data_IF_083121863886
#
_entry.id   IF_083121863886
#
_cell.length_a   1.000
_cell.length_b   1.000
_cell.length_c   1.000
_cell.angle_alpha   90.00
_cell.angle_beta   90.00
_cell.angle_gamma   90.00
#
_symmetry.space_group_name_H-M   'P 1'
#
loop_
_entity.id
_entity.type
_entity.pdbx_description
1 polymer ?
#
# COMPACT_ATOMS: atom_id res chain seq x y z
N UNK A 1 -36.51 -34.30 -9.78
CA UNK A 1 -37.34 -32.78 -10.45
C UNK A 1 -36.34 -31.67 -9.68
N UNK A 2 -36.64 -31.39 -8.07
CA UNK A 2 -35.93 -30.01 -7.52
C UNK A 2 -34.63 -30.26 -7.24
N UNK A 3 -33.63 -31.09 -7.40
CA UNK A 3 -32.25 -31.31 -7.28
C UNK A 3 -31.16 -31.15 -9.00
N UNK A 4 -32.78 -31.55 -9.81
CA UNK A 4 -31.82 -31.24 -10.91
C UNK A 4 -32.07 -29.66 -11.66
N UNK A 5 -32.94 -29.18 -11.25
CA UNK A 5 -33.50 -27.56 -11.37
C UNK A 5 -32.26 -26.80 -10.74
N UNK A 6 -31.78 -26.96 -9.97
CA UNK A 6 -31.22 -26.46 -8.61
C UNK A 6 -29.82 -26.45 -9.15
N UNK A 7 -28.91 -27.86 -9.36
CA UNK A 7 -27.75 -28.13 -10.33
C UNK A 7 -27.67 -27.46 -11.59
N UNK A 8 -28.70 -26.88 -12.31
CA UNK A 8 -28.51 -26.08 -13.49
C UNK A 8 -28.31 -24.97 -13.62
N UNK A 9 -29.54 -24.47 -12.43
CA UNK A 9 -29.54 -23.26 -11.78
C UNK A 9 -27.70 -22.84 -11.53
N UNK A 10 -26.99 -23.41 -10.90
CA UNK A 10 -25.46 -23.04 -10.37
C UNK A 10 -25.21 -23.35 -11.59
N UNK A 11 -25.25 -24.07 -12.52
CA UNK A 11 -24.36 -24.19 -13.70
C UNK A 11 -24.17 -23.24 -14.39
N UNK A 12 -25.29 -22.68 -14.92
CA UNK A 12 -26.07 -21.42 -15.38
C UNK A 12 -25.44 -20.22 -14.52
N UNK A 13 -25.40 -19.95 -13.19
CA UNK A 13 -24.87 -18.90 -12.88
C UNK A 13 -23.05 -18.83 -12.69
N UNK A 14 -22.87 -20.19 -12.91
CA UNK A 14 -20.84 -20.06 -13.27
C UNK A 14 -20.47 -19.85 -14.07
N UNK A 15 -21.15 -20.25 -15.22
CA UNK A 15 -20.99 -19.95 -16.44
C UNK A 15 -21.18 -18.63 -17.09
N UNK A 16 -22.09 -17.75 -16.02
CA UNK A 16 -22.40 -16.13 -16.63
C UNK A 16 -21.05 -15.91 -15.48
N UNK A 17 -20.76 -16.07 -14.35
CA UNK A 17 -19.63 -15.46 -13.59
C UNK A 17 -18.51 -15.86 -14.49
N UNK A 18 -17.97 -16.70 -15.33
CA UNK A 18 -16.85 -17.11 -16.30
C UNK A 18 -16.86 -16.00 -16.97
N UNK A 19 -18.01 -15.43 -18.02
CA UNK A 19 -18.14 -15.03 -18.94
C UNK A 19 -17.73 -13.76 -18.56
N UNK A 20 -18.45 -13.33 -17.32
CA UNK A 20 -18.33 -11.42 -16.88
C UNK A 20 -16.90 -11.44 -16.83
N UNK A 21 -16.16 -12.95 -15.99
CA UNK A 21 -14.95 -12.56 -15.68
C UNK A 21 -13.69 -12.01 -16.97
N UNK A 22 -14.33 -13.12 -17.88
CA UNK A 22 -13.46 -13.31 -18.83
C UNK A 22 -13.37 -11.60 -20.25
N UNK A 23 -14.79 -11.31 -19.83
CA UNK A 23 -15.39 -9.94 -20.32
C UNK A 23 -14.69 -8.70 -19.46
N UNK A 24 -14.47 -8.68 -17.97
CA UNK A 24 -13.82 -7.89 -17.25
C UNK A 24 -12.46 -7.90 -17.58
N UNK A 25 -11.69 -8.93 -17.64
CA UNK A 25 -10.37 -9.28 -18.24
C UNK A 25 -9.87 -8.75 -19.55
N UNK A 26 -10.76 -8.91 -20.67
CA UNK A 26 -10.27 -8.31 -21.55
C UNK A 26 -10.43 -6.92 -22.10
N UNK A 27 -11.42 -6.37 -21.30
CA UNK A 27 -12.01 -4.87 -21.45
C UNK A 27 -10.68 -4.21 -20.66
N UNK A 28 -10.26 -4.82 -19.45
CA UNK A 28 -9.18 -4.27 -19.08
C UNK A 28 -7.89 -4.19 -19.33
N UNK A 29 -7.61 -5.01 -20.04
CA UNK A 29 -6.82 -5.62 -21.19
C UNK A 29 -6.57 -4.21 -22.46
N UNK A 30 -7.82 -4.03 -22.75
CA UNK A 30 -7.54 -3.23 -23.65
C UNK A 30 -7.36 -1.88 -23.27
N UNK A 31 -8.15 -1.23 -22.32
CA UNK A 31 -7.85 -0.12 -21.53
C UNK A 31 -6.13 0.61 -21.57
N UNK A 32 -5.58 -0.70 -20.83
CA UNK A 32 -3.78 -0.65 -20.97
C UNK A 32 -3.04 -0.81 -22.14
N UNK A 33 -3.89 -1.20 -23.02
CA UNK A 33 -2.80 -1.13 -24.30
C UNK A 33 -3.25 0.24 -24.92
N UNK A 34 -4.53 0.26 -24.81
CA UNK A 34 -4.86 1.95 -24.91
C UNK A 34 -3.85 3.18 -24.95
N UNK A 35 -3.80 3.03 -23.08
CA UNK A 35 -3.33 4.00 -22.55
C UNK A 35 -1.31 4.17 -23.00
N UNK A 36 -1.28 2.39 -22.89
CA UNK A 36 0.25 2.20 -23.18
C UNK A 36 0.93 2.80 -24.97
N UNK A 37 -0.44 2.80 -25.54
CA UNK A 37 -0.04 3.08 -27.52
C UNK A 37 0.07 4.71 -27.63
N UNK A 38 -0.74 5.38 -26.33
CA UNK A 38 -0.57 7.08 -26.18
C UNK A 38 0.48 6.79 -25.16
N UNK A 39 0.78 6.67 -24.65
CA UNK A 39 2.03 7.06 -23.96
C UNK A 39 3.16 6.86 -24.85
N UNK A 40 3.42 5.89 -25.76
CA UNK A 40 4.45 5.29 -26.73
C UNK A 40 4.87 6.19 -27.75
N UNK A 41 3.22 6.95 -28.49
CA UNK A 41 3.33 8.30 -28.80
C UNK A 41 3.58 9.33 -28.57
N UNK A 42 3.08 9.75 -26.67
CA UNK A 42 3.33 10.85 -26.40
C UNK A 42 5.01 11.33 -26.04
N UNK A 43 5.81 10.15 -25.70
CA UNK A 43 7.38 9.50 -26.04
C UNK A 43 8.22 9.98 -27.14
N UNK A 44 7.76 9.10 -28.29
CA UNK A 44 8.04 9.69 -29.41
C UNK A 44 8.26 11.15 -30.16
N UNK A 45 6.93 11.75 -29.83
CA UNK A 45 7.25 13.24 -30.17
C UNK A 45 7.74 13.92 -29.14
N UNK A 46 8.05 13.76 -28.06
CA UNK A 46 9.01 14.70 -27.67
C UNK A 46 10.30 14.19 -27.36
N UNK A 47 10.75 13.16 -27.91
CA UNK A 47 11.99 12.67 -28.77
C UNK A 47 12.23 13.37 -29.37
N UNK A 48 11.21 13.34 -30.83
CA UNK A 48 11.40 14.08 -32.19
C UNK A 48 11.91 15.52 -31.47
N UNK A 49 11.14 16.02 -30.24
CA UNK A 49 10.87 17.77 -30.33
C UNK A 49 12.31 18.19 -29.47
N UNK A 50 12.87 16.69 -28.87
CA UNK A 50 14.00 17.25 -28.29
C UNK A 50 15.49 17.09 -29.25
N UNK A 51 15.45 15.94 -29.61
CA UNK A 51 16.34 15.85 -30.85
C UNK A 51 16.58 16.85 -32.09
N UNK A 52 14.90 17.50 -32.19
CA UNK A 52 15.33 19.01 -32.91
C UNK A 52 15.68 19.91 -31.94
N UNK A 53 15.58 20.50 -31.10
CA UNK A 53 16.47 21.24 -30.03
C UNK A 53 17.73 21.54 -30.13
N UNK A 54 17.76 19.71 -29.40
CA UNK A 54 19.50 19.43 -29.87
C UNK A 54 20.38 19.75 -30.81
N UNK A 55 19.56 19.23 -32.36
CA UNK A 55 20.52 19.83 -33.34
C UNK A 55 20.44 21.54 -33.67
N UNK A 56 19.67 22.32 -33.44
CA UNK A 56 19.78 24.02 -33.27
C UNK A 56 20.70 24.52 -32.06
N UNK A 57 20.79 24.06 -30.97
CA UNK A 57 21.85 24.05 -30.33
C UNK A 57 23.24 23.59 -30.43
N UNK A 58 23.43 22.67 -31.63
CA UNK A 58 24.81 22.37 -31.76
C UNK A 58 25.05 23.23 -32.82
N UNK A 59 23.85 23.78 -33.53
CA UNK A 59 24.42 24.47 -34.33
C UNK A 59 24.79 25.79 -34.20
N UNK A 60 24.06 26.48 -33.23
CA UNK A 60 24.54 27.89 -32.02
C UNK A 60 26.00 27.59 -31.54
N UNK A 61 26.38 26.67 -30.71
CA UNK A 61 27.34 26.19 -30.04
C UNK A 61 28.51 26.66 -31.10
N UNK A 62 28.30 25.59 -32.58
CA UNK A 62 29.62 25.64 -33.67
C UNK A 62 29.19 27.55 -34.45
N UNK A 63 28.49 28.09 -34.46
CA UNK A 63 28.42 29.77 -34.67
C UNK A 63 29.44 30.03 -33.69
N UNK A 64 28.96 30.22 -32.40
CA UNK A 64 29.62 30.84 -30.87
C UNK A 64 31.63 30.33 -30.95
N UNK A 65 31.38 29.10 -31.07
CA UNK A 65 33.16 28.64 -31.33
C UNK A 65 34.15 29.28 -32.38
N UNK A 66 33.21 29.43 -33.71
CA UNK A 66 33.88 29.91 -34.80
C UNK A 66 34.18 31.37 -34.91
N UNK A 67 33.27 32.08 -33.85
CA UNK A 67 33.47 33.83 -33.54
C UNK A 67 34.39 33.97 -31.61
N UNK A 68 34.47 32.64 -31.35
CA UNK A 68 35.61 32.53 -30.02
C UNK A 68 37.03 32.41 -30.70
N UNK A 69 36.79 31.77 -31.78
CA UNK A 69 38.56 31.47 -32.01
C UNK A 69 38.77 32.44 -33.35
N UNK A 70 37.81 33.62 -33.78
CA UNK A 70 38.14 34.69 -34.58
C UNK A 70 38.73 36.08 -33.44
N UNK A 71 37.97 36.05 -32.49
CA UNK A 71 38.37 36.82 -31.72
C UNK A 71 39.56 36.98 -30.84
N UNK A 72 39.94 36.04 -30.61
CA UNK A 72 41.03 35.54 -29.94
C UNK A 72 41.47 36.25 -28.51
N UNK A 73 40.66 36.49 -27.87
CA UNK A 73 40.49 36.89 -26.63
C UNK A 73 41.02 35.73 -25.60
N UNK A 74 41.94 35.98 -24.57
CA UNK A 74 41.79 34.74 -23.67
C UNK A 74 40.64 34.74 -22.45
N UNK A 75 39.51 36.02 -22.67
CA UNK A 75 38.42 35.97 -21.74
C UNK A 75 37.32 35.03 -22.43
N UNK A 76 37.07 34.67 -24.06
CA UNK A 76 36.69 34.47 -24.92
C UNK A 76 36.75 32.62 -25.05
N UNK A 77 38.36 32.69 -24.93
CA UNK A 77 38.74 31.14 -24.80
C UNK A 77 38.38 30.73 -23.73
N UNK A 78 38.49 31.00 -22.14
CA UNK A 78 38.10 30.94 -20.92
C UNK A 78 36.60 30.28 -21.23
N UNK A 79 35.64 30.81 -21.68
CA UNK A 79 34.42 30.94 -21.49
C UNK A 79 34.18 29.89 -22.39
N UNK A 80 34.87 29.40 -23.49
CA UNK A 80 34.65 28.33 -24.37
C UNK A 80 35.13 27.25 -23.45
N UNK A 81 36.05 27.09 -23.17
CA UNK A 81 36.60 25.75 -22.52
C UNK A 81 35.71 25.48 -20.95
N UNK A 82 35.35 26.74 -20.26
CA UNK A 82 34.21 26.77 -19.34
C UNK A 82 32.37 25.71 -19.97
N UNK A 83 32.24 26.90 -21.09
CA UNK A 83 31.22 26.01 -21.43
C UNK A 83 30.87 24.68 -22.26
N UNK A 84 32.46 23.96 -22.83
CA UNK A 84 32.32 22.70 -23.20
C UNK A 84 32.37 21.67 -21.73
N UNK A 85 32.97 22.25 -20.91
CA UNK A 85 32.78 21.37 -19.51
C UNK A 85 31.04 21.61 -18.50
N UNK A 86 30.72 22.61 -18.97
CA UNK A 86 29.20 22.43 -18.77
C UNK A 86 28.06 21.88 -19.09
N UNK A 87 28.29 21.86 -20.72
CA UNK A 87 27.67 20.55 -21.43
C UNK A 87 27.80 19.45 -20.92
N UNK A 88 29.19 18.71 -20.76
CA UNK A 88 29.22 17.53 -20.11
C UNK A 88 28.69 17.39 -18.64
N UNK A 89 28.84 18.43 -17.91
CA UNK A 89 27.55 18.12 -16.82
C UNK A 89 26.60 17.98 -17.25
N UNK A 90 26.16 18.92 -18.17
CA UNK A 90 24.41 18.74 -18.53
C UNK A 90 23.85 17.65 -18.73
N UNK A 91 24.70 16.99 -19.55
CA UNK A 91 24.47 15.06 -19.82
C UNK A 91 24.41 14.72 -18.91
N UNK A 92 25.47 14.48 -18.18
CA UNK A 92 25.64 13.62 -16.51
C UNK A 92 23.84 14.08 -15.80
N UNK A 93 23.67 15.34 -15.61
CA UNK A 93 22.31 15.62 -15.16
C UNK A 93 20.95 15.25 -15.94
N UNK A 94 20.63 15.05 -17.25
CA UNK A 94 20.27 14.18 -17.73
C UNK A 94 20.09 13.18 -17.90
N UNK A 95 21.36 11.81 -17.66
CA UNK A 95 21.09 10.94 -17.21
C UNK A 95 20.59 10.18 -16.17
N UNK A 96 21.37 11.25 -15.20
CA UNK A 96 20.64 11.26 -13.92
C UNK A 96 19.02 11.15 -13.87
N UNK A 97 18.49 12.37 -14.12
CA UNK A 97 17.01 12.48 -14.25
C UNK A 97 15.89 11.51 -14.86
N UNK A 98 16.82 10.96 -16.16
CA UNK A 98 16.19 10.12 -16.82
C UNK A 98 16.25 8.93 -16.06
N UNK A 99 16.98 8.21 -15.54
CA UNK A 99 17.28 7.06 -14.19
C UNK A 99 15.96 7.15 -13.19
N UNK A 100 16.06 8.49 -12.38
CA UNK A 100 15.35 8.71 -11.68
C UNK A 100 13.86 8.41 -12.04
N UNK A 101 13.93 9.34 -13.60
CA UNK A 101 12.37 9.25 -13.94
C UNK A 101 11.86 7.74 -14.25
N UNK A 102 12.90 6.79 -14.62
CA UNK A 102 12.38 5.43 -14.89
C UNK A 102 12.32 4.88 -13.79
N UNK A 103 13.08 5.12 -12.42
CA UNK A 103 13.05 4.19 -11.50
C UNK A 103 11.54 4.82 -10.43
N UNK A 104 10.98 5.85 -10.97
CA UNK A 104 9.26 6.93 -10.14
C UNK A 104 8.56 5.65 -11.44
N UNK A 105 8.62 5.39 -12.41
CA UNK A 105 7.94 4.97 -13.52
C UNK A 105 7.35 3.37 -12.96
N UNK A 106 8.56 2.68 -12.67
CA UNK A 106 8.64 1.52 -12.39
C UNK A 106 7.69 1.26 -10.82
N UNK A 107 7.85 2.30 -9.56
CA UNK A 107 7.38 2.28 -8.28
C UNK A 107 6.17 2.69 -8.72
N UNK A 108 5.53 3.33 -9.49
CA UNK A 108 3.92 3.79 -10.10
C UNK A 108 3.42 2.36 -10.64
N UNK A 109 3.78 1.48 -11.33
CA UNK A 109 3.69 0.23 -11.85
C UNK A 109 3.24 -0.41 -10.90
N UNK A 110 4.38 -0.54 -9.89
CA UNK A 110 3.91 -1.84 -8.54
C UNK A 110 2.70 -1.39 -7.74
N UNK A 111 2.83 0.22 -7.60
CA UNK A 111 1.61 0.42 -7.27
C UNK A 111 -0.14 0.10 -8.07
N UNK A 112 0.07 0.40 -9.39
CA UNK A 112 -1.20 -0.01 -10.20
C UNK A 112 -1.52 -1.56 -9.80
N UNK A 113 -0.30 -2.52 -10.19
CA UNK A 113 0.03 -3.58 -9.95
C UNK A 113 -1.12 -4.23 -8.62
N UNK A 114 -0.56 -3.54 -7.46
CA UNK A 114 -1.33 -3.83 -6.28
C UNK A 114 -2.76 -3.56 -6.21
N UNK A 115 -3.03 -1.89 -6.70
CA UNK A 115 -4.52 -1.84 -7.15
C UNK A 115 -5.17 -2.95 -8.08
N UNK A 116 -4.68 -3.18 -8.34
CA UNK A 116 -5.32 -3.96 -9.67
C UNK A 116 -5.82 -5.23 -8.69
N UNK A 117 -4.78 -6.06 -8.11
CA UNK A 117 -4.99 -7.20 -7.60
C UNK A 117 -5.97 -7.25 -5.97
N UNK A 118 -5.99 -6.17 -5.57
CA UNK A 118 -7.06 -5.77 -4.89
C UNK A 118 -7.94 -5.63 -5.34
N UNK A 119 -8.46 -4.76 -6.63
CA UNK A 119 -9.74 -4.84 -6.92
C UNK A 119 -10.30 -6.15 -7.50
N UNK A 120 -9.18 -6.86 -7.98
CA UNK A 120 -9.93 -8.21 -8.73
C UNK A 120 -10.30 -8.89 -7.58
N UNK A 121 -9.48 -9.18 -6.37
CA UNK A 121 -9.63 -9.93 -5.27
C UNK A 121 -10.98 -9.71 -4.83
N UNK A 122 -11.24 -8.16 -4.83
CA UNK A 122 -12.49 -7.99 -4.20
C UNK A 122 -13.66 -8.62 -4.61
N UNK A 123 -14.32 -8.45 -6.34
CA UNK A 123 -14.48 -9.44 -6.84
C UNK A 123 -14.75 -10.83 -6.53
N UNK A 124 -13.69 -11.43 -6.04
CA UNK A 124 -13.71 -12.73 -5.72
C UNK A 124 -12.70 -13.45 -7.09
N UNK A 125 -12.14 -12.67 -7.34
CA UNK A 125 -11.35 -13.45 -8.61
C UNK A 125 -9.92 -13.26 -8.60
N UNK A 126 -9.47 -14.97 -8.75
CA UNK A 126 -8.05 -15.23 -7.87
C UNK A 126 -7.10 -15.09 -8.96
N UNK A 127 -6.19 -14.08 -8.58
CA UNK A 127 -4.78 -14.13 -9.46
C UNK A 127 -3.96 -14.36 -9.00
N UNK A 128 -3.08 -15.05 -9.39
CA UNK A 128 -1.59 -15.79 -8.75
C UNK A 128 -0.84 -14.48 -8.30
N UNK A 129 0.12 -14.76 -7.27
CA UNK A 129 0.52 -13.66 -6.87
C UNK A 129 2.03 -13.62 -7.50
N UNK A 130 2.15 -12.50 -7.95
CA UNK A 130 3.29 -12.14 -8.57
C UNK A 130 4.70 -12.36 -7.65
N UNK A 131 5.78 -12.75 -8.25
CA UNK A 131 6.95 -13.47 -7.73
C UNK A 131 7.59 -11.74 -6.30
N UNK A 132 7.68 -12.21 -5.05
CA UNK A 132 8.49 -11.07 -4.29
C UNK A 132 9.37 -10.05 -4.94
N UNK A 133 9.22 -9.24 -5.28
CA UNK A 133 10.73 -7.92 -5.82
C UNK A 133 11.03 -7.39 -4.73
N UNK A 134 11.97 -7.44 -4.27
CA UNK A 134 13.28 -7.13 -3.32
C UNK A 134 12.81 -5.88 -3.44
N UNK A 135 12.30 -4.59 -2.63
CA UNK A 135 12.45 -3.09 -2.50
C UNK A 135 13.61 -2.41 -2.09
N UNK A 136 14.36 -3.27 -1.47
CA UNK A 136 15.52 -2.80 -0.86
C UNK A 136 16.31 -1.86 -1.59
N UNK A 137 16.92 -2.71 -2.47
CA UNK A 137 17.98 -2.38 -4.05
C UNK A 137 17.01 -1.41 -4.80
N UNK A 138 15.93 -1.08 -4.60
CA UNK A 138 14.91 0.13 -5.54
C UNK A 138 15.12 1.12 -4.97
N UNK A 139 14.80 1.01 -3.42
CA UNK A 139 14.94 1.95 -2.61
C UNK A 139 16.21 2.71 -2.20
N UNK A 140 17.25 1.80 -1.78
CA UNK A 140 18.59 2.42 -1.92
C UNK A 140 19.21 2.79 -3.34
N UNK A 141 18.67 2.62 -4.68
CA UNK A 141 19.03 3.47 -5.72
C UNK A 141 18.07 4.56 -6.03
N UNK A 142 17.22 4.95 -5.53
CA UNK A 142 16.41 6.06 -5.22
C UNK A 142 17.06 7.09 -4.15
N UNK A 143 17.44 7.02 -3.44
CA UNK A 143 18.24 7.34 -2.23
C UNK A 143 19.99 7.87 -3.13
N UNK A 144 20.18 7.19 -3.37
CA UNK A 144 21.44 7.28 -4.10
C UNK A 144 21.15 8.28 -5.21
N UNK A 145 20.16 8.19 -6.34
CA UNK A 145 19.98 8.75 -7.22
C UNK A 145 19.10 10.76 -6.96
N UNK A 146 19.05 10.72 -5.74
CA UNK A 146 18.55 11.78 -5.18
C UNK A 146 19.82 12.85 -4.92
N UNK A 147 20.78 12.73 -4.21
CA UNK A 147 22.29 12.62 -3.70
C UNK A 147 22.55 13.14 -4.80
N UNK A 148 22.85 12.16 -6.03
CA UNK A 148 23.76 12.28 -7.52
C UNK A 148 23.06 13.40 -8.09
N UNK A 149 21.62 13.38 -7.87
CA UNK A 149 20.85 15.14 -8.54
C UNK A 149 21.12 16.25 -7.99
N UNK A 150 20.88 16.44 -6.87
CA UNK A 150 21.64 17.12 -6.04
C UNK A 150 22.60 18.01 -5.76
N UNK A 151 23.59 17.29 -6.12
CA UNK A 151 25.20 17.32 -6.24
C UNK A 151 25.61 17.70 -7.77
N UNK A 152 24.81 17.13 -8.70
CA UNK A 152 24.79 18.09 -10.23
C UNK A 152 24.18 18.94 -10.18
N UNK A 153 23.10 19.25 -9.78
CA UNK A 153 22.63 20.38 -9.50
C UNK A 153 23.44 21.30 -9.05
N UNK A 154 23.92 21.33 -8.19
CA UNK A 154 25.32 22.25 -7.56
C UNK A 154 26.14 22.23 -7.94
N UNK A 155 26.90 21.67 -8.65
CA UNK A 155 27.65 21.38 -9.99
C UNK A 155 27.62 22.59 -10.99
N UNK A 156 26.31 22.40 -11.44
CA UNK A 156 26.09 23.00 -12.66
C UNK A 156 26.02 24.31 -11.81
N UNK A 157 25.13 24.87 -10.96
CA UNK A 157 24.95 26.59 -10.22
C UNK A 157 26.36 27.10 -10.47
N UNK A 158 27.29 26.17 -10.13
CA UNK A 158 28.65 26.87 -9.71
C UNK A 158 29.20 27.30 -11.08
N UNK A 159 28.88 26.13 -11.98
CA UNK A 159 30.01 26.51 -13.51
C UNK A 159 28.75 27.67 -13.99
N UNK A 160 27.73 27.31 -13.81
CA UNK A 160 26.65 28.75 -14.80
C UNK A 160 27.55 30.13 -13.88
N UNK A 161 27.37 30.22 -12.61
CA UNK A 161 27.95 31.46 -11.91
C UNK A 161 29.49 31.67 -12.73
N UNK A 162 30.27 30.57 -12.38
CA UNK A 162 31.66 31.16 -12.92
C UNK A 162 31.48 31.51 -14.58
N UNK A 163 30.90 31.33 -15.37
CA UNK A 163 30.70 31.02 -16.61
C UNK A 163 30.16 32.70 -16.58
N UNK A 164 29.01 33.13 -16.12
CA UNK A 164 28.45 34.74 -15.86
C UNK A 164 29.32 35.97 -15.07
N UNK A 165 30.11 34.98 -15.33
CA UNK A 165 31.75 36.02 -14.01
C UNK A 165 32.37 36.37 -15.27
N UNK A 166 32.67 35.23 -15.71
CA UNK A 166 33.72 35.35 -16.89
C UNK A 166 32.81 36.13 -18.49
N UNK A 167 32.26 36.25 -18.35
CA UNK A 167 31.45 36.91 -19.53
C UNK A 167 31.29 38.53 -18.84
N UNK A 168 30.70 38.99 -17.51
CA UNK A 168 30.89 40.22 -16.72
C UNK A 168 32.40 40.86 -16.97
N UNK A 169 33.02 39.88 -16.99
CA UNK A 169 34.77 40.37 -17.01
C UNK A 169 34.75 41.11 -18.57
N UNK A 170 34.18 39.93 -19.64
CA UNK A 170 34.77 40.39 -21.20
C UNK A 170 33.51 41.90 -21.39
N UNK A 171 32.83 41.71 -20.89
CA UNK A 171 32.05 43.17 -21.02
C UNK A 171 32.77 44.24 -20.80
N UNK A 172 33.82 43.94 -19.83
CA UNK A 172 34.74 45.55 -19.49
C UNK A 172 35.74 45.63 -20.38
N UNK A 173 35.83 45.12 -21.53
CA UNK A 173 36.76 44.56 -22.41
C UNK A 173 36.11 45.20 -23.66
N UNK A 174 34.77 44.43 -23.70
CA UNK A 174 34.04 44.33 -25.03
C UNK A 174 32.63 44.80 -25.40
N UNK A 175 32.57 45.92 -26.18
CA UNK A 175 30.72 46.24 -26.44
C UNK A 175 29.72 45.04 -26.15
N UNK A 176 28.90 45.71 -25.37
CA UNK A 176 27.77 44.61 -25.02
C UNK A 176 27.17 43.81 -26.89
N UNK A 177 26.88 44.72 -27.44
CA UNK A 177 26.61 44.65 -28.99
C UNK A 177 27.49 43.64 -29.79
N UNK A 178 28.09 43.21 -29.47
CA UNK A 178 29.64 42.33 -29.68
C UNK A 178 28.75 40.81 -30.33
N UNK A 179 28.92 40.55 -31.52
CA UNK A 179 28.53 39.34 -31.51
C UNK A 179 28.49 37.95 -30.67
N UNK A 180 30.13 38.25 -30.66
CA UNK A 180 30.25 37.12 -29.21
C UNK A 180 29.60 37.10 -28.40
N UNK A 181 29.91 38.33 -27.33
CA UNK A 181 29.15 38.42 -26.44
C UNK A 181 27.57 38.20 -26.40
N UNK A 182 26.83 38.70 -27.77
CA UNK A 182 25.09 37.86 -27.46
C UNK A 182 25.68 36.46 -27.64
N UNK A 183 25.93 35.77 -28.41
CA UNK A 183 26.11 34.08 -28.59
C UNK A 183 26.64 33.84 -26.95
N UNK A 184 27.13 34.32 -26.00
CA UNK A 184 27.74 33.92 -25.08
C UNK A 184 26.20 34.09 -23.28
N UNK A 185 26.29 35.25 -23.94
CA UNK A 185 24.88 35.78 -23.25
C UNK A 185 23.10 34.84 -23.27
N UNK A 186 23.14 34.73 -24.44
CA UNK A 186 21.82 33.58 -25.03
C UNK A 186 22.32 32.25 -24.65
N UNK A 187 23.57 31.57 -24.49
CA UNK A 187 24.04 30.55 -24.32
C UNK A 187 23.54 30.49 -22.12
N UNK A 188 23.89 31.12 -21.57
CA UNK A 188 24.32 31.45 -20.47
C UNK A 188 22.55 31.62 -19.61
N UNK A 189 21.70 31.79 -20.86
CA UNK A 189 20.29 32.39 -20.15
C UNK A 189 19.77 30.64 -20.76
N UNK A 190 19.93 29.82 -21.86
CA UNK A 190 19.45 28.60 -22.22
C UNK A 190 20.15 27.83 -21.17
N UNK A 191 21.49 27.57 -20.69
CA UNK A 191 21.86 27.24 -19.30
C UNK A 191 21.05 27.44 -18.44
N UNK A 192 20.92 28.54 -17.74
CA UNK A 192 20.02 29.09 -16.46
C UNK A 192 18.63 28.19 -16.90
N UNK A 193 17.93 28.38 -17.72
CA UNK A 193 16.42 27.87 -18.11
C UNK A 193 16.37 26.35 -17.93
N UNK A 194 17.63 25.25 -18.45
CA UNK A 194 17.93 24.13 -18.07
C UNK A 194 17.69 23.27 -16.97
N UNK A 195 18.73 23.96 -16.54
CA UNK A 195 19.28 24.14 -15.05
C UNK A 195 18.06 23.91 -14.25
N UNK A 196 16.70 25.43 -14.49
CA UNK A 196 15.94 25.32 -13.76
C UNK A 196 14.50 24.70 -14.05
N UNK A 197 14.12 23.89 -14.96
CA UNK A 197 13.93 23.04 -15.95
C UNK A 197 14.34 21.51 -14.78
N UNK A 198 15.34 21.11 -15.12
CA UNK A 198 16.12 19.57 -14.48
C UNK A 198 15.14 20.27 -12.58
N UNK A 199 15.43 21.51 -12.37
CA UNK A 199 14.93 21.16 -10.71
C UNK A 199 13.61 21.03 -10.36
N UNK A 200 12.74 21.19 -11.29
CA UNK A 200 11.37 21.49 -11.49
C UNK A 200 10.90 19.87 -11.67
N UNK A 201 11.69 19.16 -12.75
CA UNK A 201 11.65 17.91 -12.96
C UNK A 201 11.82 16.94 -12.23
N UNK A 202 12.93 17.55 -11.12
CA UNK A 202 13.48 16.75 -10.12
C UNK A 202 12.55 16.37 -8.93
N UNK A 203 12.23 17.82 -9.02
CA UNK A 203 11.16 17.95 -7.48
C UNK A 203 9.41 17.51 -7.90
N UNK A 204 9.06 17.59 -8.64
CA UNK A 204 7.98 16.68 -9.11
C UNK A 204 8.07 15.40 -8.78
N UNK A 205 9.04 14.62 -9.73
CA UNK A 205 9.42 13.38 -9.51
C UNK A 205 9.66 13.00 -7.90
N UNK A 206 10.48 13.77 -6.98
CA UNK A 206 10.07 13.44 -5.57
C UNK A 206 8.98 13.79 -4.96
N UNK A 207 8.04 14.58 -5.42
CA UNK A 207 6.85 14.14 -4.86
C UNK A 207 5.80 13.53 -5.57
N UNK A 208 5.88 12.89 -6.63
CA UNK A 208 5.35 11.54 -7.01
C UNK A 208 5.89 10.54 -6.33
N UNK A 209 6.77 10.50 -5.81
CA UNK A 209 7.15 9.17 -4.92
C UNK A 209 6.58 9.45 -3.87
N UNK A 210 6.73 10.26 -2.81
CA UNK A 210 6.17 10.35 -2.02
C UNK A 210 4.61 10.44 -1.91
N UNK A 211 3.99 10.63 -2.84
CA UNK A 211 2.15 10.40 -3.50
C UNK A 211 2.55 8.84 -3.40
N UNK A 212 3.21 8.04 -4.55
CA UNK A 212 3.09 6.28 -4.76
C UNK A 212 3.54 5.98 -3.17
N UNK A 213 4.04 6.57 -2.49
CA UNK A 213 4.14 5.84 -1.00
C UNK A 213 3.28 5.77 -0.15
N UNK A 214 2.51 6.44 -0.10
CA UNK A 214 1.26 7.48 0.64
C UNK A 214 0.13 6.54 0.36
N UNK A 215 0.11 6.35 -1.29
CA UNK A 215 -1.23 5.17 -2.13
C UNK A 215 -0.23 4.00 -1.59
N UNK A 216 0.60 3.69 -2.05
CA UNK A 216 0.71 2.12 -1.19
C UNK A 216 0.68 1.77 -0.25
N UNK A 217 0.99 2.20 1.09
CA UNK A 217 0.56 2.07 2.54
C UNK A 217 -0.92 2.09 2.36
N UNK A 218 -1.77 2.64 1.74
CA UNK A 218 -3.09 2.78 1.77
C UNK A 218 -3.61 1.51 1.19
N UNK A 219 -3.39 0.61 0.08
CA UNK A 219 -3.66 -0.58 -0.55
C UNK A 219 -3.30 -1.45 0.30
N UNK A 220 -1.88 -1.62 0.84
CA UNK A 220 -1.36 -2.16 1.71
C UNK A 220 -2.80 -2.57 3.17
N UNK A 221 -2.88 -1.75 3.52
CA UNK A 221 -3.80 -1.12 4.71
C UNK A 221 -5.29 -2.15 4.54
N UNK A 222 -5.37 -1.85 2.65
CA UNK A 222 -7.08 -2.09 2.63
C UNK A 222 -6.83 -3.92 2.73
N UNK A 223 -5.73 -4.55 1.95
CA UNK A 223 -5.48 -5.78 1.71
C UNK A 223 -5.55 -6.43 2.90
N UNK A 224 -5.00 -6.11 4.45
CA UNK A 224 -4.53 -6.55 5.68
C UNK A 224 -5.76 -6.15 6.29
N UNK A 225 -6.20 -5.49 6.10
CA UNK A 225 -8.18 -5.46 6.65
C UNK A 225 -9.36 -6.16 6.03
N UNK A 226 -8.86 -6.38 4.82
CA UNK A 226 -10.00 -7.86 4.44
C UNK A 226 -9.03 -9.25 4.65
N UNK A 227 -7.94 -9.50 4.63
CA UNK A 227 -7.40 -10.59 4.80
C UNK A 227 -7.70 -11.08 6.41
N UNK A 228 -8.29 -9.93 7.10
CA UNK A 228 -8.87 -9.82 8.58
C UNK A 228 -10.08 -10.58 8.47
N UNK A 229 -11.03 -9.82 8.06
CA UNK A 229 -12.06 -10.15 7.45
C UNK A 229 -13.05 -11.19 6.96
N UNK A 230 -11.79 -11.86 5.86
CA UNK A 230 -12.02 -13.30 5.59
C UNK A 230 -12.07 -14.51 6.47
N UNK A 231 -11.01 -14.05 6.73
CA UNK A 231 -9.96 -14.46 8.06
C UNK A 231 -11.26 -14.86 9.22
N UNK A 232 -12.06 -14.01 9.76
CA UNK A 232 -12.92 -14.16 10.13
C UNK A 232 -14.35 -14.61 10.39
N UNK A 233 -15.02 -14.81 9.13
CA UNK A 233 -16.25 -15.57 8.56
C UNK A 233 -16.05 -17.13 8.38
N UNK A 234 -14.08 -17.09 8.23
CA UNK A 234 -14.29 -19.03 8.13
C UNK A 234 -13.97 -19.14 9.24
N UNK A 235 -13.45 -18.23 10.47
CA UNK A 235 -12.95 -19.01 11.62
C UNK A 235 -14.66 -19.11 12.54
N UNK A 236 -15.24 -18.09 11.96
CA UNK A 236 -16.55 -18.24 12.96
C UNK A 236 -17.10 -19.69 12.56
N UNK A 237 -17.44 -20.06 11.06
CA UNK A 237 -18.12 -21.15 10.44
C UNK A 237 -17.25 -22.32 11.18
N UNK A 238 -15.80 -22.51 11.34
CA UNK A 238 -15.34 -23.83 12.08
C UNK A 238 -15.62 -23.70 13.28
N UNK A 239 -15.60 -22.66 13.84
CA UNK A 239 -15.98 -22.53 15.24
C UNK A 239 -17.25 -22.62 15.75
N UNK A 240 -18.39 -22.74 14.76
CA UNK A 240 -19.91 -23.07 15.27
C UNK A 240 -19.78 -24.66 14.40
N UNK A 241 -19.12 -25.20 13.93
CA UNK A 241 -19.16 -26.37 13.37
C UNK A 241 -18.57 -27.10 14.65
N UNK A 242 -17.19 -26.87 15.50
CA UNK A 242 -16.63 -27.81 16.53
C UNK A 242 -17.44 -27.41 17.44
N UNK A 243 -18.36 -26.20 17.86
CA UNK A 243 -19.13 -26.31 19.02
C UNK A 243 -20.12 -27.36 19.12
N UNK A 244 -20.68 -27.42 17.41
CA UNK A 244 -21.93 -28.28 17.37
C UNK A 244 -21.87 -29.80 17.92
N UNK A 245 -20.67 -30.22 16.66
CA UNK A 245 -19.93 -31.60 17.23
C UNK A 245 -19.51 -31.67 18.66
N UNK A 246 -19.02 -30.46 19.31
CA UNK A 246 -19.01 -31.02 20.60
C UNK A 246 -19.65 -31.00 21.50
N UNK A 247 -21.51 -30.91 21.16
CA UNK A 247 -22.08 -30.99 21.54
C UNK A 247 -22.96 -32.23 21.09
N UNK A 248 -22.59 -32.44 20.24
CA UNK A 248 -23.35 -33.75 19.73
C UNK A 248 -22.56 -35.38 20.20
N UNK A 249 -21.32 -34.96 20.11
CA UNK A 249 -20.31 -36.44 20.22
C UNK A 249 -19.74 -36.06 21.73
N UNK A 250 -19.94 -35.31 22.71
CA UNK A 250 -19.69 -35.32 24.02
C UNK A 250 -20.87 -36.01 24.75
N UNK A 251 -20.25 -37.35 25.36
CA UNK A 251 -21.07 -37.85 26.20
C UNK A 251 -21.17 -37.31 27.88
N UNK A 252 -22.29 -37.48 28.61
CA UNK A 252 -22.39 -37.27 29.68
C UNK A 252 -21.04 -38.11 30.77
N UNK A 253 -20.71 -37.20 31.99
CA UNK A 253 -19.44 -37.71 32.67
C UNK A 253 -19.74 -38.86 33.77
N UNK A 254 -19.86 -39.78 33.94
CA UNK A 254 -19.99 -40.72 35.08
C UNK A 254 -19.71 -40.32 36.68
N UNK A 255 -18.69 -39.79 36.20
CA UNK A 255 -17.93 -39.05 37.53
C UNK A 255 -18.37 -37.72 37.81
N UNK A 256 -18.80 -37.09 39.19
CA UNK A 256 -18.91 -35.60 38.69
C UNK A 256 -17.75 -34.36 38.68
N UNK A 257 -17.43 -34.05 37.67
CA UNK A 257 -16.82 -32.77 37.44
C UNK A 257 -16.40 -31.76 38.75
N UNK A 258 -15.59 -31.33 39.22
CA UNK A 258 -15.19 -30.27 40.35
C UNK A 258 -14.93 -28.90 39.69
N UNK A 259 -15.14 -27.94 40.11
CA UNK A 259 -14.90 -26.70 39.72
C UNK A 259 -13.02 -26.67 39.50
N UNK A 260 -12.44 -27.29 39.98
CA UNK A 260 -10.67 -27.26 39.88
C UNK A 260 -10.40 -28.31 38.36
N UNK A 261 -11.37 -28.80 37.52
CA UNK A 261 -11.44 -29.96 36.50
C UNK A 261 -11.48 -28.40 35.53
N UNK A 262 -11.93 -27.40 35.63
CA UNK A 262 -12.28 -26.30 34.69
C UNK A 262 -11.48 -25.42 34.57
N UNK A 263 -10.52 -24.55 33.36
CA UNK A 263 -9.76 -24.09 33.53
C UNK A 263 -10.48 -22.32 32.78
N UNK A 264 -10.94 -21.55 33.78
CA UNK A 264 -11.76 -20.62 33.52
C UNK A 264 -11.23 -19.30 32.86
N UNK A 265 -9.71 -19.61 32.33
CA UNK A 265 -9.15 -18.57 31.70
C UNK A 265 -8.61 -17.50 31.98
N UNK A 266 -9.24 -16.51 31.22
CA UNK A 266 -8.88 -14.56 32.13
C UNK A 266 -9.88 -14.41 32.73
N UNK A 267 -9.89 -14.09 34.39
CA UNK A 267 -11.20 -13.20 35.19
C UNK A 267 -11.37 -11.99 34.31
N UNK A 268 -12.59 -11.99 34.54
CA UNK A 268 -13.50 -11.57 34.36
C UNK A 268 -13.82 -10.22 35.56
N UNK A 269 -13.46 -8.65 35.41
CA UNK A 269 -14.34 -7.87 36.35
C UNK A 269 -15.45 -7.98 36.17
N UNK A 270 -16.59 -7.43 37.74
CA UNK A 270 -18.01 -7.66 37.39
C UNK A 270 -18.22 -6.49 36.38
N UNK A 271 -19.09 -7.14 35.28
CA UNK A 271 -19.33 -5.92 34.50
C UNK A 271 -18.45 -5.06 33.63
N UNK A 272 -18.41 -6.05 32.29
CA UNK A 272 -17.26 -5.12 31.62
C UNK A 272 -18.47 -4.56 30.00
N UNK A 273 -18.22 -3.88 29.61
CA UNK A 273 -18.96 -3.00 27.93
C UNK A 273 -17.89 -3.77 27.36
N UNK A 274 -18.37 -4.59 25.88
CA UNK A 274 -17.60 -4.87 24.86
C UNK A 274 -18.26 -4.43 23.69
N UNK A 275 -17.93 -4.25 22.40
CA UNK A 275 -18.67 -3.52 21.54
C UNK A 275 -18.33 -4.21 20.22
N UNK A 276 -19.12 -4.29 18.89
CA UNK A 276 -18.93 -4.71 17.87
C UNK A 276 -18.21 -6.19 17.88
N UNK A 277 -19.03 -6.83 18.36
CA UNK A 277 -19.24 -8.28 18.69
C UNK A 277 -19.99 -8.61 17.22
N UNK A 278 -19.71 -8.93 16.45
CA UNK A 278 -20.51 -10.02 15.10
C UNK A 278 -20.95 -11.09 15.51
N UNK A 279 -22.08 -11.75 14.74
CA UNK A 279 -22.64 -12.84 15.20
C UNK A 279 -23.31 -12.96 16.50
N UNK A 280 -22.88 -11.86 17.28
CA UNK A 280 -24.09 -11.36 18.52
C UNK A 280 -24.86 -10.61 18.44
N UNK A 281 -25.78 -10.72 19.63
CA UNK A 281 -26.78 -9.75 19.74
C UNK A 281 -26.65 -8.93 21.43
N UNK A 282 -27.53 -7.79 20.84
CA UNK A 282 -27.21 -6.65 21.97
C UNK A 282 -27.77 -7.17 23.38
N UNK A 283 -27.41 -7.07 24.35
CA UNK A 283 -27.36 -8.14 25.35
C UNK A 283 -26.58 -7.78 26.65
N UNK A 284 -26.93 -8.74 27.49
CA UNK A 284 -26.00 -9.10 29.06
C UNK A 284 -25.93 -10.36 29.18
N UNK A 285 -24.60 -10.62 29.03
CA UNK A 285 -24.55 -12.32 28.96
C UNK A 285 -23.72 -12.74 29.89
N UNK A 286 -24.48 -13.88 30.40
CA UNK A 286 -23.31 -14.66 31.61
C UNK A 286 -22.37 -15.27 31.09
N UNK A 287 -21.30 -14.58 31.18
CA UNK A 287 -19.67 -15.20 31.18
C UNK A 287 -19.20 -16.32 31.98
N UNK A 288 -19.18 -17.64 31.42
CA UNK A 288 -18.41 -18.99 32.26
C UNK A 288 -16.76 -18.92 31.90
N UNK A 289 -16.20 -18.59 31.19
CA UNK A 289 -14.89 -18.31 30.92
C UNK A 289 -14.54 -17.33 29.83
N UNK A 290 -13.11 -17.42 29.68
CA UNK A 290 -12.95 -16.56 28.82
C UNK A 290 -11.16 -16.92 28.49
N UNK A 291 -11.23 -17.62 27.08
CA UNK A 291 -9.73 -18.02 26.40
C UNK A 291 -9.73 -17.40 25.13
N UNK A 292 -7.82 -17.49 25.03
CA UNK A 292 -7.41 -16.74 23.55
C UNK A 292 -7.41 -17.51 23.01
N UNK A 293 -7.04 -18.99 22.65
CA UNK A 293 -7.06 -19.98 22.04
C UNK A 293 -8.62 -20.65 22.09
N UNK A 294 -8.09 -21.71 20.87
CA UNK A 294 -9.52 -23.01 20.43
C UNK A 294 -9.09 -24.05 20.90
N UNK A 295 -7.92 -24.71 21.34
CA UNK A 295 -8.02 -25.66 22.27
C UNK A 295 -8.75 -25.72 24.02
N UNK A 296 -8.31 -24.16 24.52
CA UNK A 296 -8.78 -24.12 25.91
C UNK A 296 -10.37 -23.94 25.72
N UNK A 297 -11.15 -23.17 24.81
CA UNK A 297 -12.47 -23.14 24.49
C UNK A 297 -12.92 -24.59 24.34
N UNK A 298 -12.34 -25.25 23.30
CA UNK A 298 -12.95 -26.77 23.34
C UNK A 298 -12.78 -27.36 24.61
N UNK A 299 -11.80 -27.33 25.33
CA UNK A 299 -11.74 -28.29 26.25
C UNK A 299 -12.80 -27.74 27.79
N UNK A 300 -12.70 -26.67 27.46
CA UNK A 300 -13.97 -25.74 28.77
C UNK A 300 -15.65 -26.17 28.27
N UNK A 301 -15.88 -26.22 27.11
CA UNK A 301 -17.09 -26.93 26.11
C UNK A 301 -17.60 -28.05 26.73
N UNK A 302 -16.32 -28.81 26.41
CA UNK A 302 -16.61 -30.15 26.20
C UNK A 302 -16.85 -30.60 27.81
N UNK A 303 -15.96 -30.18 28.67
CA UNK A 303 -16.00 -30.11 30.28
C UNK A 303 -17.30 -30.10 30.56
N UNK A 304 -17.90 -28.77 29.94
CA UNK A 304 -19.25 -28.23 30.45
C UNK A 304 -20.51 -28.66 29.88
N UNK A 305 -20.59 -29.49 28.71
CA UNK A 305 -21.58 -30.53 28.24
C UNK A 305 -21.42 -31.72 28.53
N UNK A 306 -20.35 -32.18 29.13
CA UNK A 306 -20.27 -33.54 30.06
C UNK A 306 -20.66 -33.63 31.30
N UNK A 307 -20.53 -31.70 32.04
CA UNK A 307 -21.44 -32.11 33.07
C UNK A 307 -22.91 -31.70 32.95
N UNK A 308 -23.57 -31.39 31.90
CA UNK A 308 -24.64 -31.39 31.47
C UNK A 308 -25.20 -30.26 31.09
N UNK A 309 -24.43 -29.22 30.54
CA UNK A 309 -24.26 -27.91 30.37
C UNK A 309 -24.74 -27.76 28.50
N UNK A 310 -25.45 -28.34 27.97
CA UNK A 310 -25.54 -28.47 26.42
C UNK A 310 -26.25 -27.06 25.71
N UNK A 311 -26.56 -26.10 26.55
CA UNK A 311 -27.16 -25.08 25.95
C UNK A 311 -25.30 -23.83 25.95
N UNK A 312 -24.65 -24.69 26.42
CA UNK A 312 -23.42 -23.58 26.08
C UNK A 312 -23.66 -23.32 25.20
N UNK A 313 -22.77 -22.10 25.04
CA UNK A 313 -21.98 -20.85 23.69
C UNK A 313 -20.99 -20.51 23.99
N UNK A 314 -20.56 -19.44 22.76
CA UNK A 314 -19.72 -18.79 22.78
C UNK A 314 -19.76 -17.60 21.60
N UNK A 315 -18.65 -16.44 22.08
CA UNK A 315 -18.79 -15.32 20.87
C UNK A 315 -17.35 -15.15 20.92
N UNK A 316 -16.67 -14.33 19.74
CA UNK A 316 -15.46 -14.38 19.44
C UNK A 316 -15.18 -12.83 19.73
N UNK A 317 -14.52 -12.00 20.39
CA UNK A 317 -13.83 -10.91 20.29
C UNK A 317 -12.50 -10.56 19.49
N UNK A 318 -12.89 -10.12 18.20
CA UNK A 318 -11.77 -9.82 17.41
C UNK A 318 -10.75 -8.68 18.01
N UNK A 319 -11.64 -8.10 18.20
CA UNK A 319 -10.22 -7.16 18.90
C UNK A 319 -9.22 -7.34 20.15
N UNK A 320 -9.81 -8.03 20.92
CA UNK A 320 -8.97 -8.72 22.07
C UNK A 320 -8.51 -10.29 21.58
N UNK A 321 -8.87 -10.50 20.50
CA UNK A 321 -8.94 -12.34 20.40
C UNK A 321 -9.05 -12.76 21.49
N UNK A 322 -10.58 -13.04 21.63
CA UNK A 322 -10.64 -13.70 22.82
C UNK A 322 -12.09 -14.51 22.93
N UNK A 323 -12.09 -15.95 23.50
CA UNK A 323 -14.02 -16.31 23.45
C UNK A 323 -14.38 -15.98 24.69
N UNK A 324 -15.28 -15.93 24.59
CA UNK A 324 -16.33 -15.70 25.58
C UNK A 324 -17.24 -16.78 26.02
N UNK A 325 -17.14 -17.32 26.58
CA UNK A 325 -18.16 -18.51 26.67
C UNK A 325 -19.51 -18.05 27.73
N UNK A 326 -20.47 -18.97 27.33
CA UNK A 326 -21.90 -18.35 28.32
C UNK A 326 -23.01 -19.23 28.10
N UNK A 327 -23.56 -19.48 28.88
CA UNK A 327 -25.16 -20.05 28.65
C UNK A 327 -26.28 -19.34 28.40
N UNK A 328 -26.08 -18.18 29.10
CA UNK A 328 -27.02 -17.36 29.66
C UNK A 328 -26.99 -15.74 29.02
N UNK A 329 -27.95 -15.60 28.61
CA UNK A 329 -28.34 -14.25 27.89
C UNK A 329 -29.81 -13.06 28.35
N UNK A 330 -29.06 -12.22 28.72
CA UNK A 330 -30.95 -11.20 28.91
C UNK A 330 -30.51 -9.56 28.21
N UNK A 331 -31.70 -9.19 28.31
CA UNK A 331 -31.77 -7.91 28.06
C UNK A 331 -31.65 -6.55 28.28
N UNK A 332 -31.77 -7.39 29.61
CA UNK A 332 -31.99 -6.43 30.74
C UNK A 332 -30.81 -6.52 32.00
N UNK A 333 -30.21 -5.54 32.54
CA UNK A 333 -28.92 -5.60 33.86
C UNK A 333 -29.91 -6.26 34.90
N UNK A 334 -30.96 -5.48 35.35
CA UNK A 334 -31.35 -6.53 36.36
C UNK A 334 -32.00 -7.73 36.22
N UNK A 335 -31.88 -8.29 35.20
CA UNK A 335 -32.59 -9.75 35.24
C UNK A 335 -31.38 -10.63 35.16
N UNK A 336 -30.15 -10.25 34.39
CA UNK A 336 -28.33 -10.62 34.21
C UNK A 336 -27.97 -10.67 35.63
N UNK A 337 -28.07 -9.92 36.55
CA UNK A 337 -28.23 -9.30 38.32
C UNK A 337 -28.59 -10.66 38.65
N UNK A 338 -30.05 -10.82 39.07
CA UNK A 338 -30.16 -11.90 39.47
C UNK A 338 -30.08 -13.32 39.27
N UNK A 339 -30.30 -13.43 38.19
CA UNK A 339 -29.50 -14.98 37.37
C UNK A 339 -27.74 -15.22 38.18
N UNK A 340 -27.05 -13.97 38.12
CA UNK A 340 -25.31 -13.68 38.71
C UNK A 340 -25.55 -14.81 40.08
N UNK A 341 -26.43 -13.83 40.85
CA UNK A 341 -26.99 -13.98 42.18
C UNK A 341 -27.70 -15.45 42.24
N UNK A 342 -27.97 -15.95 41.93
CA UNK A 342 -28.55 -16.95 41.80
C UNK A 342 -27.82 -18.42 40.68
N UNK A 343 -26.76 -17.91 40.65
CA UNK A 343 -25.91 -18.91 39.89
C UNK A 343 -25.99 -20.22 40.24
N UNK A 344 -25.99 -20.62 41.51
CA UNK A 344 -25.71 -22.09 41.98
C UNK A 344 -24.27 -22.47 42.26
N UNK A 345 -23.91 -23.34 42.79
CA UNK A 345 -23.21 -24.41 43.29
C UNK A 345 -22.37 -25.47 42.30
N UNK A 346 -22.67 -25.29 40.81
CA UNK A 346 -22.13 -25.95 39.45
C UNK A 346 -20.89 -25.96 38.98
N UNK A 347 -20.15 -26.68 38.76
CA UNK A 347 -18.66 -26.45 38.91
C UNK A 347 -18.12 -25.80 37.91
N UNK A 348 -18.91 -24.99 37.01
CA UNK A 348 -18.42 -24.54 35.87
C UNK A 348 -18.83 -23.20 36.14
N UNK A 349 -19.51 -22.33 37.28
CA UNK A 349 -20.08 -21.30 37.46
C UNK A 349 -18.85 -20.27 38.72
N UNK A 350 -18.18 -20.89 38.72
CA UNK A 350 -17.11 -20.76 39.57
C UNK A 350 -16.76 -19.02 39.58
N UNK A 351 -16.35 -18.58 38.01
CA UNK A 351 -15.77 -17.49 37.71
C UNK A 351 -16.55 -16.54 37.22
N UNK A 352 -18.17 -17.01 36.99
CA UNK A 352 -18.87 -16.12 36.34
C UNK A 352 -19.14 -14.76 36.36
N UNK A 353 -19.38 -13.72 35.37
CA UNK A 353 -19.41 -12.38 35.13
C UNK A 353 -20.67 -12.56 34.21
N UNK A 354 -20.71 -10.89 34.50
CA UNK A 354 -21.82 -10.39 33.55
C UNK A 354 -21.07 -9.40 32.84
N UNK A 355 -21.18 -9.21 31.28
CA UNK A 355 -20.33 -8.83 30.19
C UNK A 355 -21.88 -8.44 29.31
N UNK A 356 -21.52 -6.92 28.83
CA UNK A 356 -22.63 -6.17 27.93
C UNK A 356 -22.11 -6.19 26.69
N UNK A 357 -22.80 -6.44 25.73
CA UNK A 357 -22.46 -6.82 24.18
C UNK A 357 -22.97 -5.43 23.92
N UNK A 358 -22.92 -4.45 22.78
CA UNK A 358 -23.22 -3.56 22.25
C UNK A 358 -22.48 -3.66 20.97
N UNK A 359 -23.85 -3.20 20.07
CA UNK A 359 -23.11 -3.93 18.06
C UNK A 359 -24.08 -2.71 17.41
#
# INVERSE_FOLDING_TARGET
MAAEAKAKADMEAEQARLLAEAKAKADAEATEKLKAEEETRRLREEEERQARLAAERAKADAEAAALAAKAKDDTGKAIENLTQSVEGTSNIQTDLLNQFKATVANKQKDLNDLKEENDLSEKGIYREPKPFKSVAAENSQIEALKVQIADANNSMKNEIAKLTNLYNERLKKFPKDDPLNKAYLEKINELKAAQLKMEREGAALIADLERIKTETEIERKRRIKRAAYENDEGRYAQDVASLKRIKETTKLSSTPLKASDFDFGEEQSNMQIIKNIKNSDNGYYLIVAVHNSVEKRDEFLTKAVAAGRSDINFFYNVATSKYYIYYEKYDGLQEATKALDAKGSKPYNGKMAIVKVEN
#
